data_IF_825114371020
#
_entry.id   IF_825114371020
#
_cell.length_a   1.000
_cell.length_b   1.000
_cell.length_c   1.000
_cell.angle_alpha   90.00
_cell.angle_beta   90.00
_cell.angle_gamma   90.00
#
_symmetry.space_group_name_H-M   'P 1'
#
loop_
_entity.id
_entity.type
_entity.pdbx_description
1 polymer ?
#
# COMPACT_ATOMS: atom_id res chain seq x y z
N UNK A 1 5.91 -17.01 -2.20
CA UNK A 1 5.50 -15.30 -2.63
C UNK A 1 5.50 -15.21 -3.89
N UNK A 2 5.01 -14.67 -4.51
CA UNK A 2 4.53 -14.35 -5.84
C UNK A 2 5.65 -13.20 -6.60
N UNK A 3 6.51 -13.43 -7.34
CA UNK A 3 8.05 -12.62 -7.65
C UNK A 3 7.09 -11.28 -8.42
N UNK A 4 7.56 -10.37 -7.76
CA UNK A 4 7.02 -8.70 -8.60
C UNK A 4 7.64 -8.76 -10.08
N UNK A 5 6.73 -9.16 -10.38
CA UNK A 5 7.21 -8.76 -12.21
C UNK A 5 6.52 -7.70 -12.87
N UNK A 6 7.92 -6.79 -13.57
CA UNK A 6 7.30 -5.79 -14.82
C UNK A 6 6.41 -6.42 -15.92
N UNK A 7 5.43 -5.92 -16.43
CA UNK A 7 4.68 -6.56 -17.52
C UNK A 7 5.30 -7.05 -18.26
N UNK A 8 5.48 -7.76 -19.57
CA UNK A 8 6.08 -8.01 -20.35
C UNK A 8 6.09 -7.56 -21.64
N UNK A 9 6.94 -6.88 -22.46
CA UNK A 9 7.19 -6.35 -23.46
C UNK A 9 5.78 -6.55 -24.48
N UNK A 10 4.96 -6.23 -25.64
CA UNK A 10 4.24 -6.49 -26.01
C UNK A 10 4.81 -7.48 -27.16
N UNK A 11 4.29 -8.18 -27.79
CA UNK A 11 4.45 -9.40 -28.73
C UNK A 11 4.37 -8.43 -29.93
N UNK A 12 3.50 -7.58 -30.24
CA UNK A 12 3.92 -6.69 -31.42
C UNK A 12 5.39 -6.26 -31.80
N UNK A 13 6.16 -6.25 -30.59
CA UNK A 13 7.38 -5.72 -31.24
C UNK A 13 7.88 -6.95 -31.98
N UNK A 14 7.37 -8.16 -31.62
CA UNK A 14 8.39 -9.11 -32.68
C UNK A 14 7.67 -9.37 -34.22
N UNK A 15 6.03 -9.19 -33.99
CA UNK A 15 5.60 -9.21 -35.45
C UNK A 15 5.93 -7.94 -36.32
N UNK A 16 5.98 -6.95 -35.42
CA UNK A 16 7.04 -5.54 -36.20
C UNK A 16 8.30 -5.83 -36.85
N UNK A 17 8.71 -6.69 -35.60
CA UNK A 17 10.21 -6.63 -36.60
C UNK A 17 10.25 -7.84 -37.67
N UNK A 18 9.54 -8.84 -37.93
CA UNK A 18 9.25 -9.51 -38.74
C UNK A 18 9.08 -9.09 -40.05
N UNK A 19 7.92 -8.44 -40.19
CA UNK A 19 7.32 -7.50 -41.26
C UNK A 19 8.03 -6.23 -42.02
N UNK A 20 9.08 -6.21 -41.09
CA UNK A 20 9.78 -5.12 -41.42
C UNK A 20 11.21 -5.55 -42.77
N UNK A 21 11.79 -6.58 -41.59
CA UNK A 21 12.71 -8.01 -42.81
C UNK A 21 12.06 -8.48 -43.75
N UNK A 22 10.28 -8.72 -43.88
CA UNK A 22 9.97 -9.44 -45.34
C UNK A 22 10.04 -8.57 -46.16
N UNK A 23 9.19 -7.34 -45.82
CA UNK A 23 9.33 -6.02 -46.25
C UNK A 23 11.06 -5.79 -47.25
N UNK A 24 12.06 -5.23 -46.31
CA UNK A 24 13.77 -5.24 -47.20
C UNK A 24 13.59 -5.85 -47.84
N UNK A 25 13.63 -7.66 -47.35
CA UNK A 25 13.73 -8.74 -48.46
C UNK A 25 13.35 -8.99 -50.00
N UNK A 26 11.63 -7.95 -50.01
CA UNK A 26 10.79 -8.06 -51.25
C UNK A 26 11.57 -6.40 -51.96
N UNK A 27 11.69 -5.67 -51.10
CA UNK A 27 12.05 -4.33 -51.95
C UNK A 27 13.51 -3.94 -52.52
N UNK A 28 14.44 -4.82 -51.46
CA UNK A 28 15.70 -4.53 -51.32
C UNK A 28 16.49 -2.75 -51.64
N UNK A 29 15.21 -2.56 -50.78
CA UNK A 29 15.74 -0.81 -50.76
C UNK A 29 16.76 -0.54 -49.96
N UNK A 30 17.33 0.49 -49.54
CA UNK A 30 18.62 1.02 -48.59
C UNK A 30 17.45 1.85 -47.74
N UNK A 31 16.70 2.33 -47.74
CA UNK A 31 15.39 2.64 -46.81
C UNK A 31 15.05 1.88 -46.30
N UNK A 32 14.47 1.34 -46.31
CA UNK A 32 14.16 -0.31 -45.51
C UNK A 32 15.16 -0.81 -44.19
N UNK A 33 16.41 -0.79 -44.62
CA UNK A 33 17.58 -1.33 -44.13
C UNK A 33 17.93 0.19 -43.31
N UNK A 34 17.47 1.44 -42.83
CA UNK A 34 17.73 2.56 -42.16
C UNK A 34 16.74 2.16 -41.26
N UNK A 35 15.34 1.72 -41.61
CA UNK A 35 14.07 1.49 -40.75
C UNK A 35 14.08 0.43 -39.76
N UNK A 36 14.81 -0.64 -40.28
CA UNK A 36 15.04 -1.77 -39.51
C UNK A 36 15.74 -1.52 -38.42
N UNK A 37 17.14 -0.72 -38.42
CA UNK A 37 17.91 -0.46 -37.34
C UNK A 37 17.20 0.83 -36.41
N UNK A 38 16.92 1.59 -37.11
CA UNK A 38 16.32 2.82 -36.05
C UNK A 38 14.95 1.46 -35.18
N UNK A 39 14.03 1.11 -35.65
CA UNK A 39 13.42 -0.46 -35.24
C UNK A 39 14.07 -0.88 -34.06
N UNK A 40 14.84 -1.54 -34.54
CA UNK A 40 15.89 -2.44 -33.53
C UNK A 40 16.57 -1.68 -32.30
N UNK A 41 16.79 -0.14 -32.82
CA UNK A 41 17.64 0.79 -31.79
C UNK A 41 16.16 1.01 -30.90
N UNK A 42 15.05 1.40 -31.29
CA UNK A 42 13.97 2.10 -30.41
C UNK A 42 13.42 0.35 -29.53
N UNK A 43 13.33 -0.67 -29.81
CA UNK A 43 13.59 -1.70 -28.83
C UNK A 43 14.30 -2.24 -28.38
N UNK A 44 15.95 -2.26 -28.20
CA UNK A 44 16.67 -2.07 -27.43
C UNK A 44 16.46 -1.25 -26.02
N UNK A 45 16.14 0.30 -26.70
CA UNK A 45 16.10 1.15 -25.67
C UNK A 45 14.93 0.76 -24.69
N UNK A 46 13.65 0.09 -25.05
CA UNK A 46 12.57 -0.33 -24.61
C UNK A 46 12.89 -1.47 -23.35
N UNK A 47 13.94 -1.98 -23.86
CA UNK A 47 14.24 -3.19 -23.32
C UNK A 47 15.32 -2.73 -22.19
N UNK A 48 16.26 -2.23 -22.41
CA UNK A 48 16.91 -0.86 -20.76
C UNK A 48 16.37 -0.53 -20.78
N UNK A 49 14.58 0.35 -20.70
CA UNK A 49 14.30 0.76 -19.80
C UNK A 49 13.65 -0.31 -18.48
N UNK A 50 12.88 -1.37 -19.46
CA UNK A 50 12.36 -2.11 -18.24
C UNK A 50 13.77 -2.86 -17.61
N UNK A 51 14.85 -3.17 -17.97
CA UNK A 51 15.65 -3.70 -16.95
C UNK A 51 16.16 -2.65 -16.13
N UNK A 52 16.17 -1.44 -16.15
CA UNK A 52 16.54 -0.28 -15.08
C UNK A 52 14.90 -0.65 -13.99
N UNK A 53 13.62 -0.59 -14.45
CA UNK A 53 12.73 -0.40 -13.85
C UNK A 53 12.93 -1.78 -12.77
N UNK A 54 13.24 -2.73 -13.30
CA UNK A 54 13.02 -4.01 -12.68
C UNK A 54 14.43 -4.05 -11.75
N UNK A 55 15.64 -3.71 -11.95
CA UNK A 55 16.14 -3.47 -11.47
C UNK A 55 16.72 -2.48 -10.15
N UNK A 56 15.80 -1.31 -10.45
CA UNK A 56 15.41 -0.54 -9.35
C UNK A 56 14.34 -1.21 -8.80
N UNK A 57 13.60 -2.07 -8.92
CA UNK A 57 12.08 -2.83 -8.33
C UNK A 57 12.88 -3.98 -6.83
N UNK A 58 13.63 -4.66 -7.81
CA UNK A 58 14.38 -5.64 -7.15
C UNK A 58 15.49 -4.89 -6.35
N UNK A 59 16.08 -3.71 -6.30
CA UNK A 59 16.82 -3.28 -5.25
C UNK A 59 16.44 -2.63 -4.18
N UNK A 60 14.63 -2.10 -4.55
CA UNK A 60 14.25 -1.64 -3.37
C UNK A 60 13.25 -2.86 -2.26
N UNK A 61 13.18 -4.08 -3.27
CA UNK A 61 12.49 -5.22 -2.76
C UNK A 61 13.55 -5.69 -1.67
N UNK A 62 14.59 -5.65 -2.03
CA UNK A 62 15.64 -6.58 -1.55
C UNK A 62 15.78 -5.55 -0.06
N UNK A 63 15.90 -4.19 -0.09
CA UNK A 63 16.35 -3.67 1.05
C UNK A 63 15.03 -3.31 1.67
N UNK A 64 13.69 -3.61 1.43
CA UNK A 64 13.03 -4.25 2.47
C UNK A 64 12.92 -5.09 2.62
N UNK A 65 13.64 -6.59 2.18
CA UNK A 65 13.44 -7.38 2.66
C UNK A 65 14.24 -7.46 4.21
N UNK A 66 15.89 -7.37 4.06
CA UNK A 66 16.48 -6.62 4.80
C UNK A 66 16.23 -6.48 6.13
N UNK A 67 15.49 -5.01 5.70
CA UNK A 67 15.20 -4.25 7.14
C UNK A 67 13.89 -5.18 7.81
N UNK A 68 13.20 -6.06 7.39
CA UNK A 68 12.15 -6.77 7.26
C UNK A 68 12.49 -8.04 9.13
N UNK A 69 13.43 -8.61 8.01
CA UNK A 69 14.42 -9.59 8.74
C UNK A 69 14.49 -9.61 10.19
N UNK A 70 15.16 -8.74 10.63
CA UNK A 70 15.35 -8.23 11.83
C UNK A 70 14.30 -7.68 12.97
N UNK A 71 13.11 -7.26 12.48
CA UNK A 71 11.74 -6.23 12.38
C UNK A 71 11.29 -8.10 13.71
N UNK A 72 10.94 -7.87 14.95
CA UNK A 72 10.68 -8.48 15.91
C UNK A 72 9.40 -7.81 16.59
N UNK A 73 8.82 -6.42 16.64
CA UNK A 73 8.08 -6.34 17.04
C UNK A 73 7.36 -5.16 15.93
N UNK A 74 5.77 -4.95 16.56
CA UNK A 74 4.55 -4.34 15.35
C UNK A 74 5.39 -2.91 14.98
N UNK A 75 5.43 -2.42 16.30
CA UNK A 75 6.33 -0.73 16.85
C UNK A 75 7.31 -0.71 15.58
N UNK A 76 8.50 -1.59 15.44
CA UNK A 76 9.49 -1.85 14.71
C UNK A 76 9.34 -1.73 13.60
N UNK A 77 8.19 -3.15 12.93
CA UNK A 77 7.28 -2.31 11.55
C UNK A 77 6.55 -1.50 11.13
N UNK A 78 6.06 -0.78 11.68
CA UNK A 78 5.53 0.59 11.52
C UNK A 78 6.76 1.04 11.15
N UNK A 79 7.94 1.16 12.12
CA UNK A 79 9.02 2.43 11.52
C UNK A 79 9.78 1.68 10.22
N UNK A 80 9.79 0.40 10.27
CA UNK A 80 10.25 0.43 8.36
C UNK A 80 9.58 0.35 7.85
N UNK A 81 8.29 0.25 8.14
CA UNK A 81 7.25 1.14 6.77
C UNK A 81 7.43 2.04 6.59
N UNK A 82 7.35 3.07 7.17
CA UNK A 82 7.65 4.62 7.37
C UNK A 82 8.33 4.83 6.01
N UNK A 83 9.79 4.67 6.58
CA UNK A 83 11.11 4.27 5.73
C UNK A 83 10.90 4.22 4.03
N UNK A 84 9.59 3.49 3.53
CA UNK A 84 9.45 2.98 2.21
C UNK A 84 9.18 3.94 1.73
N UNK A 85 10.04 4.76 0.47
CA UNK A 85 9.98 5.84 -0.03
C UNK A 85 8.92 5.72 -1.59
N UNK A 86 7.94 6.46 -1.30
CA UNK A 86 7.28 7.04 -2.35
C UNK A 86 7.34 5.52 -3.79
N UNK A 87 6.69 4.60 -3.89
CA UNK A 87 6.59 3.73 -4.27
C UNK A 87 5.13 3.54 -4.86
N UNK A 88 4.89 3.47 -6.32
CA UNK A 88 3.93 3.66 -6.72
C UNK A 88 3.03 2.06 -7.47
N UNK A 89 1.72 2.04 -7.26
CA UNK A 89 1.00 1.26 -7.78
C UNK A 89 1.56 -0.49 -7.50
N UNK A 90 1.82 -1.09 -8.47
CA UNK A 90 2.00 -2.27 -8.27
C UNK A 90 3.07 -2.96 -6.92
N UNK A 91 4.23 -1.97 -7.00
CA UNK A 91 5.71 -2.07 -6.32
C UNK A 91 5.15 -1.56 -4.95
N UNK A 92 4.15 -0.87 -4.74
CA UNK A 92 3.97 -0.34 -2.59
C UNK A 92 3.16 -1.41 -2.45
N UNK A 93 1.77 -2.15 -3.72
CA UNK A 93 1.06 -3.07 -3.39
C UNK A 93 2.12 -4.29 -2.65
N UNK A 94 2.88 -4.78 -3.71
CA UNK A 94 4.16 -5.67 -2.97
C UNK A 94 5.13 -5.83 -1.99
N UNK A 95 5.38 -4.66 -1.76
CA UNK A 95 6.28 -4.26 -0.57
C UNK A 95 5.44 -3.94 0.89
N UNK A 96 3.82 -3.69 0.91
CA UNK A 96 2.77 -3.64 1.92
C UNK A 96 2.70 -5.16 1.81
N UNK A 97 2.28 -6.45 1.32
CA UNK A 97 2.19 -7.09 1.17
C UNK A 97 3.42 -8.12 2.19
N UNK A 98 4.57 -7.76 1.56
CA UNK A 98 5.92 -8.54 2.29
C UNK A 98 5.27 -8.16 3.91
N UNK A 99 5.44 -6.74 4.16
CA UNK A 99 5.13 -6.61 5.65
C UNK A 99 4.25 -7.13 6.55
N UNK A 100 2.81 -7.06 6.10
CA UNK A 100 1.85 -7.86 6.22
C UNK A 100 2.10 -9.11 6.68
N UNK A 101 3.04 -10.23 5.70
CA UNK A 101 3.63 -11.02 5.91
C UNK A 101 4.23 -11.23 7.42
N UNK A 102 5.21 -10.36 7.21
CA UNK A 102 6.28 -10.35 8.40
C UNK A 102 5.21 -10.04 10.04
N UNK A 103 4.23 -9.66 9.89
CA UNK A 103 3.47 -9.15 10.97
C UNK A 103 2.78 -10.63 11.15
N UNK A 104 2.41 -11.40 10.41
CA UNK A 104 1.96 -12.47 10.49
C UNK A 104 2.98 -13.93 11.01
N UNK A 105 4.31 -12.99 10.91
CA UNK A 105 5.26 -14.26 11.85
C UNK A 105 5.71 -13.63 12.82
N UNK A 106 5.72 -12.17 13.14
CA UNK A 106 6.21 -11.70 14.62
C UNK A 106 4.85 -12.34 15.71
N UNK A 107 3.57 -12.02 14.80
CA UNK A 107 2.71 -11.85 15.59
C UNK A 107 2.17 -10.62 16.61
N UNK A 108 1.71 -10.38 17.12
CA UNK A 108 0.86 -9.40 17.82
C UNK A 108 0.72 -9.04 19.01
N UNK A 109 1.49 -8.62 19.42
CA UNK A 109 2.55 -8.15 20.71
C UNK A 109 1.88 -7.29 21.64
N UNK A 110 0.76 -7.47 22.51
CA UNK A 110 0.34 -6.15 23.20
C UNK A 110 1.47 -5.64 24.30
N UNK A 111 1.80 -4.46 24.14
CA UNK A 111 2.43 -3.27 25.37
C UNK A 111 1.47 -2.75 26.29
N UNK A 112 1.90 -2.74 27.53
CA UNK A 112 1.01 -1.67 28.40
C UNK A 112 1.45 -0.35 28.02
N UNK A 113 0.42 0.28 27.72
CA UNK A 113 0.78 2.02 27.77
C UNK A 113 0.55 2.66 28.73
N UNK A 114 1.56 3.56 29.69
CA UNK A 114 1.29 4.05 30.41
C UNK A 114 0.47 5.73 29.95
N UNK A 115 -0.04 6.11 29.10
CA UNK A 115 -0.95 6.84 28.92
C UNK A 115 -1.84 6.97 29.22
N UNK A 116 -2.40 7.91 29.81
CA UNK A 116 -3.81 8.37 30.34
C UNK A 116 -4.54 7.35 29.79
N UNK A 117 -5.09 7.46 28.56
CA UNK A 117 -6.05 6.93 27.88
C UNK A 117 -6.00 5.25 27.88
N UNK A 118 -4.42 4.51 27.55
CA UNK A 118 -4.45 2.97 28.11
C UNK A 118 -4.37 2.78 29.69
N UNK A 119 -4.24 3.51 30.49
CA UNK A 119 -4.30 3.76 31.95
C UNK A 119 -3.62 2.07 31.95
N UNK A 120 -2.40 1.39 31.73
CA UNK A 120 -2.12 0.46 32.04
C UNK A 120 -2.90 -1.17 31.32
N UNK A 121 -3.51 -0.90 30.48
CA UNK A 121 -4.36 -1.33 29.74
C UNK A 121 -3.30 -1.78 28.55
N UNK A 122 -3.04 -3.75 27.96
CA UNK A 122 -2.59 -4.10 26.85
C UNK A 122 -2.73 -3.09 25.95
N UNK A 123 -2.18 -2.20 24.81
CA UNK A 123 -1.84 -1.87 24.02
C UNK A 123 -1.34 -2.41 22.61
N UNK A 124 -2.21 -2.95 21.62
CA UNK A 124 -1.21 -4.12 20.77
C UNK A 124 -0.67 -2.84 19.51
N UNK A 125 -1.45 -1.47 19.37
CA UNK A 125 -0.85 -0.25 18.76
C UNK A 125 -1.40 0.77 18.49
N UNK A 126 -0.41 1.67 18.27
CA UNK A 126 -1.06 3.58 18.43
C UNK A 126 -0.14 4.21 17.61
N UNK A 127 -0.86 4.80 16.52
CA UNK A 127 -0.25 5.63 15.68
C UNK A 127 -1.28 7.06 15.50
N UNK A 128 -0.19 7.65 14.84
CA UNK A 128 -1.13 9.63 14.52
C UNK A 128 -1.70 9.31 13.01
N UNK A 129 -2.95 9.94 13.32
CA UNK A 129 -3.83 10.14 11.25
C UNK A 129 -4.81 11.28 11.63
N UNK A 130 -5.23 11.08 11.09
CA UNK A 130 -6.59 12.12 10.70
C UNK A 130 -7.86 11.04 10.84
N UNK A 131 -8.58 11.92 11.34
CA UNK A 131 -10.31 11.01 11.45
C UNK A 131 -11.00 12.48 10.15
N UNK A 132 -11.34 12.08 8.99
CA UNK A 132 -11.97 12.58 7.93
C UNK A 132 -13.43 12.60 7.73
N UNK A 133 -14.47 13.89 7.82
CA UNK A 133 -15.86 13.61 7.49
C UNK A 133 -15.87 13.62 6.08
N UNK A 134 -17.30 12.88 5.82
CA UNK A 134 -17.60 12.63 4.37
C UNK A 134 -18.65 13.26 4.77
N UNK A 135 -18.52 14.13 3.16
CA UNK A 135 -20.31 15.46 3.52
C UNK A 135 -20.46 15.14 2.27
N UNK A 136 -22.01 15.97 1.86
CA UNK A 136 -22.42 15.74 0.69
C UNK A 136 -23.06 17.21 0.16
N UNK A 137 -22.70 17.55 -1.21
CA UNK A 137 -22.84 18.52 -1.88
C UNK A 137 -22.99 18.49 -3.47
N UNK A 138 -24.05 18.79 -3.69
CA UNK A 138 -24.69 19.13 -4.93
C UNK A 138 -25.47 17.40 -5.34
N UNK A 139 -25.41 16.34 -3.97
CA UNK A 139 -25.93 15.38 -4.69
C UNK A 139 -24.59 14.12 -4.55
N UNK A 140 -23.40 14.96 -4.73
CA UNK A 140 -22.54 13.96 -4.58
C UNK A 140 -21.42 14.26 -3.26
N UNK A 141 -21.00 12.89 -2.59
CA UNK A 141 -20.23 12.48 -1.58
C UNK A 141 -18.75 12.84 -1.51
N UNK A 142 -18.44 13.63 -0.73
CA UNK A 142 -17.02 14.05 -0.91
C UNK A 142 -15.94 13.79 0.36
N UNK A 143 -14.76 13.79 0.53
CA UNK A 143 -14.04 13.55 1.79
C UNK A 143 -13.64 15.29 2.23
N UNK A 144 -14.17 15.63 3.11
CA UNK A 144 -13.58 17.11 3.69
C UNK A 144 -12.52 17.05 4.42
N UNK A 145 -11.52 17.39 3.70
CA UNK A 145 -10.39 17.91 4.18
C UNK A 145 -9.92 19.02 5.35
N UNK A 146 -10.90 19.76 4.62
CA UNK A 146 -10.75 21.16 5.65
C UNK A 146 -11.18 21.24 7.26
N UNK A 147 -12.25 19.88 7.01
CA UNK A 147 -13.20 19.63 8.52
C UNK A 147 -12.24 18.33 9.08
N UNK A 148 -10.83 17.45 8.72
CA UNK A 148 -10.21 16.68 9.39
C UNK A 148 -9.42 17.16 10.56
N UNK A 149 -10.05 16.28 11.59
CA UNK A 149 -9.70 16.01 12.91
C UNK A 149 -8.27 16.00 12.58
N UNK A 150 -6.86 16.19 13.94
CA UNK A 150 -5.89 15.16 13.69
C UNK A 150 -5.97 13.88 15.26
N UNK A 151 -5.65 13.20 14.91
CA UNK A 151 -6.33 12.13 16.39
C UNK A 151 -4.81 11.17 15.82
N UNK A 152 -5.46 10.39 17.12
CA UNK A 152 -4.19 9.32 18.06
C UNK A 152 -5.18 8.00 17.97
N UNK A 153 -5.05 7.16 17.35
CA UNK A 153 -5.96 5.62 17.74
C UNK A 153 -4.77 4.93 18.17
N UNK A 154 -5.89 4.01 18.49
CA UNK A 154 -5.00 2.90 19.60
C UNK A 154 -5.47 1.52 19.24
N UNK A 155 -5.27 0.47 19.13
CA UNK A 155 -6.16 -0.78 19.13
C UNK A 155 -5.62 -1.43 20.50
N UNK A 156 -7.10 -2.25 21.32
CA UNK A 156 -7.01 -2.89 22.40
C UNK A 156 -7.89 -4.30 21.96
N UNK A 157 -7.92 -4.78 22.63
CA UNK A 157 -7.85 -6.35 22.72
C UNK A 157 -9.44 -6.55 22.39
N UNK A 158 -10.33 -5.30 22.39
CA UNK A 158 -11.95 -6.18 22.48
C UNK A 158 -12.48 -4.21 21.48
N UNK A 159 -11.80 -3.46 21.46
CA UNK A 159 -11.74 -2.20 21.30
C UNK A 159 -10.55 -1.39 19.97
N UNK A 160 -11.28 -0.76 19.50
CA UNK A 160 -10.63 0.48 18.44
C UNK A 160 -10.81 1.81 19.05
N UNK A 161 -9.97 2.50 19.62
CA UNK A 161 -10.38 3.72 20.42
C UNK A 161 -8.99 5.17 19.44
N UNK A 162 -9.92 6.04 19.78
CA UNK A 162 -9.09 7.18 19.04
C UNK A 162 -9.44 8.41 19.91
N UNK A 163 -8.45 9.10 20.21
CA UNK A 163 -8.49 11.09 20.97
C UNK A 163 -8.45 11.64 19.63
N UNK A 164 -9.30 12.77 20.33
CA UNK A 164 -9.62 13.90 19.16
C UNK A 164 -9.43 15.28 20.06
N UNK A 165 -8.55 15.94 19.77
CA UNK A 165 -8.39 17.05 21.16
C UNK A 165 -8.57 16.35 22.12
N UNK A 166 -9.87 16.65 23.02
CA UNK A 166 -10.40 16.44 24.21
C UNK A 166 -11.30 15.89 24.33
N UNK A 167 -11.46 14.81 22.84
CA UNK A 167 -12.65 13.72 22.42
C UNK A 167 -12.02 12.41 22.76
N UNK A 168 -12.90 11.33 23.32
CA UNK A 168 -12.54 10.56 23.30
C UNK A 168 -13.86 9.48 22.49
N UNK A 169 -13.19 8.65 21.71
CA UNK A 169 -14.37 8.09 20.81
C UNK A 169 -13.93 5.99 20.84
N UNK A 170 -14.77 5.51 20.89
CA UNK A 170 -14.86 4.11 20.56
C UNK A 170 -15.40 3.29 20.35
N UNK A 171 -14.99 2.30 19.59
CA UNK A 171 -15.55 0.79 19.21
C UNK A 171 -15.38 0.02 19.50
N UNK A 172 -16.52 -0.70 19.83
CA UNK A 172 -16.22 -2.42 19.90
C UNK A 172 -15.80 -3.07 18.65
N UNK A 173 -15.12 -4.01 18.51
CA UNK A 173 -14.33 -4.43 17.18
C UNK A 173 -15.31 -5.28 16.95
N UNK A 174 -16.22 -6.00 17.69
CA UNK A 174 -17.17 -7.00 17.22
C UNK A 174 -18.40 -6.05 16.28
N UNK A 175 -18.14 -5.01 16.42
CA UNK A 175 -19.69 -3.61 16.13
C UNK A 175 -19.11 -3.56 14.56
N UNK A 176 -17.71 -3.89 14.04
CA UNK A 176 -16.92 -3.22 13.09
C UNK A 176 -17.37 -4.27 12.07
N UNK A 177 -18.49 -4.44 11.08
CA UNK A 177 -18.90 -5.00 10.43
C UNK A 177 -17.82 -5.11 8.59
N UNK A 178 -17.09 -4.18 8.16
CA UNK A 178 -15.92 -4.48 7.08
C UNK A 178 -15.05 -3.16 7.52
N UNK A 179 -14.35 -3.65 6.64
CA UNK A 179 -12.98 -2.45 6.51
C UNK A 179 -12.57 -2.28 5.27
N UNK A 180 -12.48 -1.17 4.54
CA UNK A 180 -12.02 -0.86 3.30
C UNK A 180 -10.54 0.26 2.92
N UNK A 181 -10.08 -0.34 2.40
CA UNK A 181 -8.63 0.23 1.62
C UNK A 181 -9.23 1.28 0.48
N UNK A 182 -8.81 2.22 0.58
CA UNK A 182 -9.09 3.23 -0.95
C UNK A 182 -8.02 2.21 -2.04
N UNK A 183 -7.76 2.72 -3.13
CA UNK A 183 -7.22 2.15 -4.04
C UNK A 183 -5.52 2.44 -3.76
N UNK A 184 -5.33 3.79 -3.24
CA UNK A 184 -3.94 4.09 -3.33
C UNK A 184 -3.42 3.64 -1.59
N UNK A 185 -4.43 2.91 -0.70
CA UNK A 185 -4.02 2.29 0.76
C UNK A 185 -3.58 3.72 1.32
N UNK A 186 -4.68 4.65 1.22
CA UNK A 186 -3.87 5.87 2.06
C UNK A 186 -4.89 6.31 2.92
N UNK A 187 -6.36 6.16 2.93
CA UNK A 187 -7.52 5.84 3.54
C UNK A 187 -8.11 4.55 4.02
N UNK A 188 -8.74 4.64 5.07
CA UNK A 188 -9.46 3.67 5.48
C UNK A 188 -10.51 3.66 6.05
N UNK A 189 -11.33 2.81 5.65
CA UNK A 189 -12.86 2.74 6.09
C UNK A 189 -13.78 2.00 7.00
N UNK A 190 -13.90 1.98 8.07
CA UNK A 190 -14.69 1.25 9.08
C UNK A 190 -16.32 1.27 8.92
N UNK A 191 -17.04 0.34 8.90
CA UNK A 191 -18.68 0.31 8.34
C UNK A 191 -18.76 -0.37 9.64
N UNK A 192 -19.85 0.67 10.46
CA UNK A 192 -20.20 -0.03 11.54
C UNK A 192 -21.37 -0.48 11.84
N UNK A 193 -21.46 -1.55 12.53
CA UNK A 193 -22.89 -2.02 13.01
C UNK A 193 -23.94 -1.04 13.33
N UNK A 194 -25.25 -0.74 12.62
CA UNK A 194 -26.16 0.52 13.04
C UNK A 194 -25.79 1.47 13.12
N UNK A 195 -24.67 1.58 12.52
CA UNK A 195 -24.50 3.26 12.24
C UNK A 195 -23.69 3.62 11.17
N UNK A 196 -22.98 4.82 10.66
CA UNK A 196 -22.28 5.29 9.63
C UNK A 196 -21.31 4.76 9.37
N UNK A 197 -20.41 5.05 8.18
CA UNK A 197 -18.85 4.88 8.36
C UNK A 197 -17.73 5.88 8.79
N UNK A 198 -17.28 5.34 8.92
CA UNK A 198 -15.85 6.43 9.57
C UNK A 198 -14.93 5.96 8.46
N UNK A 199 -14.25 7.45 8.28
CA UNK A 199 -12.88 7.42 7.95
C UNK A 199 -11.51 8.16 8.11
N UNK A 200 -10.30 7.55 7.93
CA UNK A 200 -9.08 7.50 8.57
C UNK A 200 -8.69 8.06 7.86
N UNK A 201 -6.87 8.56 7.95
CA UNK A 201 -6.10 8.79 7.17
C UNK A 201 -4.95 8.81 7.91
N UNK A 202 -3.89 8.16 7.28
CA UNK A 202 -2.85 8.15 7.84
C UNK A 202 -1.73 7.36 7.03
N UNK A 203 -0.41 7.20 8.20
CA UNK A 203 1.09 6.34 7.35
C UNK A 203 0.75 5.12 7.54
N UNK A 204 -0.12 4.52 8.79
CA UNK A 204 -0.19 3.13 9.14
C UNK A 204 -1.28 2.21 8.83
N UNK A 205 -2.21 3.05 8.27
CA UNK A 205 -3.54 2.43 7.94
C UNK A 205 -4.06 1.02 7.39
N UNK A 206 -2.59 1.17 7.10
CA UNK A 206 -2.94 -0.57 6.43
C UNK A 206 -2.90 -1.59 7.46
N UNK A 207 -1.62 -1.59 8.23
CA UNK A 207 -0.88 -1.88 9.49
C UNK A 207 -2.07 -2.16 10.15
N UNK A 208 -2.70 -0.72 10.71
CA UNK A 208 -4.20 -0.84 11.63
C UNK A 208 -5.17 -1.48 11.21
N UNK A 209 -5.51 -1.46 10.15
CA UNK A 209 -6.58 -2.76 9.55
C UNK A 209 -5.73 -4.11 9.88
N UNK A 210 -4.91 -4.60 9.46
CA UNK A 210 -4.40 -5.64 9.41
C UNK A 210 -4.66 -6.20 11.02
N UNK A 211 -3.89 -5.70 11.92
CA UNK A 211 -4.25 -5.60 13.20
C UNK A 211 -5.32 -6.02 13.76
N UNK A 212 -6.29 -4.85 13.05
CA UNK A 212 -7.67 -5.03 13.56
C UNK A 212 -8.30 -6.19 13.54
N UNK A 213 -8.26 -6.95 11.67
CA UNK A 213 -8.75 -7.58 11.57
C UNK A 213 -8.32 -8.88 12.12
N UNK A 214 -6.96 -8.83 12.51
CA UNK A 214 -6.31 -10.44 13.23
C UNK A 214 -7.02 -9.89 14.81
N UNK A 215 -7.63 -9.28 15.22
CA UNK A 215 -8.00 -8.87 16.49
C UNK A 215 -9.53 -9.20 16.66
N UNK A 216 -10.21 -9.04 15.96
CA UNK A 216 -11.63 -9.56 15.89
C UNK A 216 -11.97 -10.51 15.89
N UNK A 217 -12.64 -10.78 17.02
CA UNK A 217 -13.57 -11.83 17.02
C UNK A 217 -14.50 -12.71 15.82
N UNK A 218 -14.40 -13.92 15.15
CA UNK A 218 -14.89 -14.82 14.45
C UNK A 218 -15.62 -15.41 14.92
#
# INVERSE_FOLDING_TARGET
MEQYRVKPLSKWWYVGLVALIAWYIYTKLNVAGAVILIYVLCWVMAMLIKMLKQSYANHKIRKVAYRLADVQTVSELSKAMHFYPKAKGSLKRYLLNMALEKLSEIGIVGTKLNQVVANGRVCYFSSHGWQVPQKKQNGELYYNWDDSKEITYFVFPNNFEWLSGNAHQAIPLKNIIEMKLDADNDMFSIIKRGGGTLYFHGKDIVLLKAIITALQPK
#
